data_IF_884986291406
#
_entry.id   IF_884986291406
#
_cell.length_a   1.000
_cell.length_b   1.000
_cell.length_c   1.000
_cell.angle_alpha   90.00
_cell.angle_beta   90.00
_cell.angle_gamma   90.00
#
_symmetry.space_group_name_H-M   'P 1'
#
loop_
_entity.id
_entity.type
_entity.pdbx_description
1 polymer ?
#
# COMPACT_ATOMS: atom_id res chain seq x y z
N UNK A 1 14.30 -24.14 -2.20
CA UNK A 1 13.48 -23.49 -1.77
C UNK A 1 14.91 -22.18 -1.78
N UNK A 2 15.06 -20.92 -2.52
CA UNK A 2 16.17 -20.64 -1.85
C UNK A 2 15.27 -19.86 -0.17
N UNK A 3 16.41 -19.29 0.46
CA UNK A 3 16.29 -18.66 1.87
C UNK A 3 16.07 -17.16 1.71
N UNK A 4 15.60 -16.70 0.44
CA UNK A 4 15.54 -15.66 -0.53
C UNK A 4 14.13 -14.86 0.09
N UNK A 5 13.93 -13.80 0.86
CA UNK A 5 12.43 -12.86 0.68
C UNK A 5 12.43 -12.61 -0.59
N UNK A 6 10.69 -13.41 -1.08
CA UNK A 6 10.48 -13.33 -2.10
C UNK A 6 9.82 -11.47 -2.53
N UNK A 7 9.07 -10.87 -1.48
CA UNK A 7 9.43 -9.50 -1.60
C UNK A 7 10.18 -8.74 -1.58
N UNK A 8 11.40 -9.33 -1.75
CA UNK A 8 12.36 -8.30 -1.59
C UNK A 8 13.32 -8.43 -3.79
N UNK A 9 12.77 -9.46 -4.14
CA UNK A 9 12.86 -9.53 -5.48
C UNK A 9 12.18 -9.39 -6.60
N UNK A 10 11.39 -8.68 -6.39
CA UNK A 10 10.41 -8.27 -7.72
C UNK A 10 11.43 -7.58 -8.90
N UNK A 11 12.06 -6.62 -8.82
CA UNK A 11 13.13 -5.52 -9.62
C UNK A 11 13.34 -6.63 -10.68
N UNK A 12 13.94 -7.82 -10.32
CA UNK A 12 14.80 -8.90 -11.44
C UNK A 12 14.57 -10.24 -11.02
N UNK A 13 13.36 -10.79 -10.75
CA UNK A 13 13.07 -12.06 -10.72
C UNK A 13 14.03 -13.24 -11.14
N UNK A 14 14.38 -14.29 -10.76
CA UNK A 14 14.94 -15.19 -11.53
C UNK A 14 13.71 -16.24 -11.67
N UNK A 15 13.90 -16.77 -13.27
CA UNK A 15 12.93 -17.66 -13.47
C UNK A 15 12.73 -19.46 -13.00
N UNK A 16 13.98 -19.65 -12.21
CA UNK A 16 14.43 -20.89 -11.16
C UNK A 16 13.94 -20.72 -10.14
N UNK A 17 14.92 -19.81 -9.89
CA UNK A 17 15.08 -19.73 -8.03
C UNK A 17 13.39 -19.23 -7.53
N UNK A 18 12.99 -17.99 -8.74
CA UNK A 18 11.82 -16.97 -8.08
C UNK A 18 10.55 -17.17 -9.09
N UNK A 19 10.04 -18.65 -9.61
CA UNK A 19 9.26 -19.21 -10.27
C UNK A 19 7.75 -17.96 -10.39
N UNK A 20 7.44 -18.40 -9.09
CA UNK A 20 6.15 -17.39 -8.79
C UNK A 20 5.95 -15.92 -8.97
N UNK A 21 6.95 -15.12 -8.84
CA UNK A 21 6.77 -14.09 -8.26
C UNK A 21 7.84 -13.58 -9.95
N UNK A 22 8.24 -14.43 -10.65
CA UNK A 22 8.83 -14.48 -12.39
C UNK A 22 7.84 -14.03 -12.88
N UNK A 23 6.79 -15.04 -13.44
CA UNK A 23 5.90 -15.36 -13.55
C UNK A 23 5.07 -14.47 -14.10
N UNK A 24 4.51 -13.88 -12.50
CA UNK A 24 3.15 -13.15 -12.03
C UNK A 24 3.72 -11.40 -12.75
N UNK A 25 4.91 -11.01 -12.39
CA UNK A 25 5.79 -10.28 -13.15
C UNK A 25 5.36 -10.33 -14.11
N UNK A 26 5.49 -11.60 -14.93
CA UNK A 26 5.47 -11.61 -16.75
C UNK A 26 4.27 -11.45 -17.10
N UNK A 27 3.37 -11.94 -16.40
CA UNK A 27 1.70 -11.83 -16.68
C UNK A 27 1.41 -10.26 -16.87
N UNK A 28 1.70 -8.82 -15.53
CA UNK A 28 0.80 -8.02 -15.40
C UNK A 28 1.90 -7.20 -16.99
N UNK A 29 3.20 -7.61 -17.18
CA UNK A 29 4.16 -6.84 -18.06
C UNK A 29 3.06 -7.26 -19.43
N UNK A 30 2.54 -8.66 -19.67
CA UNK A 30 2.05 -9.17 -20.76
C UNK A 30 0.60 -8.27 -21.17
N UNK A 31 0.49 -7.27 -19.86
CA UNK A 31 -1.04 -6.79 -19.59
C UNK A 31 -0.69 -5.49 -20.20
N UNK A 32 0.22 -5.30 -19.59
CA UNK A 32 0.67 -3.35 -19.72
C UNK A 32 1.49 -3.55 -20.81
N UNK A 33 2.36 -3.72 -21.33
CA UNK A 33 3.49 -3.52 -22.65
C UNK A 33 2.63 -4.45 -24.13
N UNK A 34 1.25 -5.29 -23.69
CA UNK A 34 1.56 -5.76 -25.07
C UNK A 34 -0.22 -5.41 -25.15
N UNK A 35 -1.12 -5.53 -24.02
CA UNK A 35 -2.41 -5.35 -24.32
C UNK A 35 -2.45 -3.91 -24.60
N UNK A 36 -1.51 -3.08 -24.07
CA UNK A 36 -1.99 -2.04 -23.38
C UNK A 36 -3.23 -1.48 -22.30
N UNK A 37 -2.96 -2.28 -20.61
CA UNK A 37 -4.23 -2.17 -20.48
C UNK A 37 -3.06 -2.95 -18.94
N UNK A 38 -3.55 -1.14 -18.20
CA UNK A 38 -2.58 -1.02 -16.49
C UNK A 38 -3.73 -1.75 -15.95
N UNK A 39 -3.03 -2.90 -15.28
CA UNK A 39 -4.14 -2.87 -13.74
C UNK A 39 -5.08 -1.72 -13.15
N UNK A 40 -6.18 -1.42 -13.20
CA UNK A 40 -6.70 -0.70 -12.01
C UNK A 40 -5.96 -0.71 -10.85
N UNK A 41 -6.16 -1.90 -9.97
CA UNK A 41 -5.62 -2.19 -8.36
C UNK A 41 -4.49 -3.09 -8.74
N UNK A 42 -3.68 -2.68 -7.59
CA UNK A 42 -2.80 -3.99 -7.02
C UNK A 42 -2.52 -4.39 -5.51
N UNK A 43 -2.61 -5.47 -5.03
CA UNK A 43 -2.66 -5.37 -3.60
C UNK A 43 -2.24 -6.68 -3.39
N UNK A 44 -0.40 -6.27 -2.58
CA UNK A 44 -0.26 -7.59 -1.85
C UNK A 44 -0.74 -7.82 -0.36
N UNK A 45 -1.35 -9.05 0.02
CA UNK A 45 -2.16 -9.38 1.50
C UNK A 45 -0.78 -9.90 2.00
N UNK A 46 -0.60 -9.15 3.76
CA UNK A 46 0.06 -9.38 4.41
C UNK A 46 0.00 -9.77 5.80
N UNK A 47 0.71 -10.43 6.59
CA UNK A 47 0.34 -10.22 8.22
C UNK A 47 1.62 -9.23 8.67
N UNK A 48 1.44 -8.23 9.75
CA UNK A 48 1.80 -7.74 10.40
C UNK A 48 1.98 -7.89 12.01
N UNK A 49 3.34 -8.66 12.30
CA UNK A 49 3.51 -9.11 13.74
C UNK A 49 3.83 -8.33 14.84
N UNK A 50 3.91 -7.01 14.69
CA UNK A 50 3.78 -5.66 15.59
C UNK A 50 3.04 -4.76 15.69
N UNK A 51 2.51 -4.36 15.03
CA UNK A 51 1.45 -3.11 14.32
C UNK A 51 0.12 -3.92 14.43
N UNK A 52 -0.67 -3.03 15.53
CA UNK A 52 -2.57 -3.32 15.79
C UNK A 52 -3.41 -3.29 14.57
N UNK A 53 -4.40 -3.07 14.17
CA UNK A 53 -4.93 -2.78 13.18
C UNK A 53 -4.86 -3.61 11.48
N UNK A 54 -5.86 -3.02 10.74
CA UNK A 54 -5.20 -3.36 9.63
C UNK A 54 -5.06 -2.12 8.98
N UNK A 55 -4.26 -2.17 7.90
CA UNK A 55 -3.79 -0.84 7.50
C UNK A 55 -3.26 -1.27 6.17
N UNK A 56 -2.38 -0.52 5.29
CA UNK A 56 -1.91 -0.69 3.90
C UNK A 56 -0.43 0.83 3.65
N UNK A 57 0.34 -0.21 3.53
CA UNK A 57 1.22 0.38 2.55
C UNK A 57 1.15 1.16 1.28
N UNK A 58 1.21 1.93 0.55
CA UNK A 58 0.74 2.55 -0.44
C UNK A 58 2.11 3.39 -0.90
N UNK A 59 1.59 3.94 -2.01
CA UNK A 59 3.33 4.52 -3.18
C UNK A 59 2.81 6.01 -3.28
N UNK A 60 3.40 6.99 -2.61
CA UNK A 60 3.05 8.75 -2.93
C UNK A 60 4.68 8.87 -3.70
N UNK A 61 4.54 9.60 -4.70
CA UNK A 61 5.56 10.68 -6.00
C UNK A 61 6.14 11.71 -4.66
N UNK A 62 5.37 12.40 -4.29
CA UNK A 62 5.80 13.65 -3.35
C UNK A 62 7.09 13.26 -2.02
N UNK A 63 6.66 11.81 -1.58
CA UNK A 63 7.43 10.69 -0.77
C UNK A 63 8.28 10.06 -1.11
N UNK A 64 8.37 10.07 -2.56
CA UNK A 64 9.42 8.85 -2.79
C UNK A 64 10.83 9.59 -2.51
N UNK A 65 11.56 8.56 -2.32
CA UNK A 65 13.23 8.58 -2.14
C UNK A 65 13.72 8.75 -3.02
N UNK A 66 13.11 8.21 -4.54
CA UNK A 66 14.12 8.34 -5.75
C UNK A 66 13.57 10.40 -6.67
N UNK A 67 14.35 10.80 -6.88
CA UNK A 67 14.20 12.42 -7.57
C UNK A 67 13.27 12.14 -8.75
N UNK A 68 13.32 11.24 -9.62
CA UNK A 68 12.45 10.92 -10.88
C UNK A 68 11.33 11.00 -10.91
N UNK A 69 10.55 10.20 -9.62
CA UNK A 69 9.45 9.90 -8.71
C UNK A 69 9.13 11.58 -8.18
N UNK A 70 9.65 12.14 -8.04
CA UNK A 70 9.41 13.33 -7.58
C UNK A 70 9.01 14.14 -8.58
N UNK A 71 9.16 14.10 -9.81
CA UNK A 71 9.62 15.65 -10.79
C UNK A 71 8.46 15.18 -11.66
N UNK A 72 6.95 14.38 -11.25
CA UNK A 72 5.71 14.03 -12.03
C UNK A 72 4.75 14.72 -11.28
N UNK A 73 3.63 15.17 -11.50
CA UNK A 73 2.65 15.43 -10.85
C UNK A 73 2.05 14.50 -10.14
N UNK A 74 1.86 14.76 -8.50
CA UNK A 74 0.78 13.87 -8.24
C UNK A 74 -0.60 14.15 -7.91
N UNK A 75 -1.53 13.03 -7.78
CA UNK A 75 -3.08 13.28 -8.07
C UNK A 75 -3.26 12.53 -6.62
N UNK A 76 -3.41 12.40 -5.41
CA UNK A 76 -3.37 12.17 -4.18
C UNK A 76 -4.69 10.98 -4.17
N UNK A 77 -5.84 11.35 -4.89
CA UNK A 77 -7.23 10.68 -5.61
C UNK A 77 -6.25 9.14 -5.96
N UNK A 78 -5.25 9.46 -6.82
CA UNK A 78 -4.73 8.01 -7.01
C UNK A 78 -3.87 6.85 -6.52
N UNK A 79 -4.18 7.03 -5.17
CA UNK A 79 -3.76 6.19 -3.91
C UNK A 79 -4.26 6.24 -2.63
N UNK A 80 -4.93 7.35 -2.14
CA UNK A 80 -5.99 7.57 -0.76
C UNK A 80 -7.19 6.79 -1.09
N UNK A 81 -8.07 7.29 -2.66
CA UNK A 81 -9.16 6.38 -2.41
C UNK A 81 -9.40 4.91 -2.12
N UNK A 82 -8.81 4.11 -2.49
CA UNK A 82 -9.29 2.87 -1.84
C UNK A 82 -9.28 2.88 -0.27
N UNK A 83 -7.75 3.30 0.21
CA UNK A 83 -7.86 3.06 1.88
C UNK A 83 -9.09 4.00 2.70
N UNK A 84 -9.56 5.14 2.35
CA UNK A 84 -10.35 5.50 2.52
C UNK A 84 -11.57 5.15 2.49
N UNK A 85 -11.89 4.64 1.41
CA UNK A 85 -13.15 3.84 1.31
C UNK A 85 -12.98 2.52 2.07
N UNK A 86 -12.19 1.80 1.82
CA UNK A 86 -12.02 0.65 3.48
C UNK A 86 -12.32 1.29 4.93
N UNK A 87 -11.78 2.41 4.91
CA UNK A 87 -11.91 3.01 6.76
C UNK A 87 -13.17 3.14 6.63
N UNK A 88 -14.29 3.87 5.77
CA UNK A 88 -15.49 3.73 5.72
C UNK A 88 -16.26 2.86 6.38
N UNK A 89 -15.80 1.59 5.27
CA UNK A 89 -16.55 0.61 5.45
C UNK A 89 -16.48 -0.27 6.36
N UNK A 90 -15.17 -0.49 7.34
CA UNK A 90 -14.77 -1.37 8.11
C UNK A 90 -13.64 -0.43 9.41
N UNK A 91 -14.59 -0.55 10.56
CA UNK A 91 -13.68 -0.21 11.39
C UNK A 91 -12.74 -0.33 12.01
N UNK A 92 -12.08 -1.62 11.94
CA UNK A 92 -10.87 -2.26 12.01
C UNK A 92 -9.82 -1.78 11.31
N UNK A 93 -10.13 -1.12 9.85
CA UNK A 93 -9.04 -0.75 9.54
C UNK A 93 -8.59 0.72 9.94
N UNK A 94 -7.52 0.73 10.18
CA UNK A 94 -6.88 1.80 10.33
C UNK A 94 -6.20 2.82 9.38
N UNK A 95 -6.65 3.92 8.99
CA UNK A 95 -6.36 4.95 7.76
C UNK A 95 -5.27 5.71 8.53
N UNK A 96 -4.75 5.89 10.14
CA UNK A 96 -3.72 6.32 9.84
C UNK A 96 -2.29 5.62 10.90
N UNK A 97 -2.64 4.37 10.60
CA UNK A 97 -1.64 3.47 10.41
C UNK A 97 -1.07 3.18 9.11
N UNK A 98 -1.70 3.76 7.72
CA UNK A 98 -1.49 4.01 6.66
C UNK A 98 -0.19 4.59 6.33
N UNK A 99 0.58 4.18 5.28
CA UNK A 99 1.99 4.82 4.82
C UNK A 99 2.05 4.81 3.59
N UNK A 100 2.40 5.88 2.98
CA UNK A 100 2.52 6.04 1.40
C UNK A 100 4.15 6.40 1.33
N UNK A 101 5.22 6.65 2.02
CA UNK A 101 6.55 6.68 1.55
C UNK A 101 7.29 5.63 1.37
N UNK A 102 7.63 6.15 0.15
CA UNK A 102 8.83 4.75 -0.94
C UNK A 102 10.03 5.37 -0.59
N UNK A 103 10.95 4.63 0.20
CA UNK A 103 12.04 3.97 0.65
C UNK A 103 12.85 2.75 -0.15
N UNK A 104 13.95 3.32 0.09
CA UNK A 104 15.16 2.54 -0.84
C UNK A 104 15.24 1.26 -0.58
N UNK A 105 15.26 0.79 0.61
CA UNK A 105 15.29 0.00 1.09
C UNK A 105 13.87 -1.50 0.68
N UNK A 106 12.88 -0.54 0.25
CA UNK A 106 11.73 -1.17 -0.25
C UNK A 106 11.76 -0.91 -1.97
N UNK A 107 12.49 -0.85 -2.59
CA UNK A 107 12.26 -0.52 -4.43
C UNK A 107 11.82 -1.99 -4.71
N UNK A 108 12.34 -3.27 -4.51
CA UNK A 108 12.75 -4.20 -4.46
C UNK A 108 11.09 -5.02 -4.37
N UNK A 109 9.98 -4.51 -3.11
CA UNK A 109 8.60 -5.19 -3.14
C UNK A 109 8.09 -5.17 -4.37
N UNK A 110 6.82 -5.49 -4.44
CA UNK A 110 6.02 -5.95 -5.31
C UNK A 110 5.32 -4.75 -5.72
N UNK A 111 4.67 -4.52 -4.47
CA UNK A 111 3.64 -2.62 -4.69
C UNK A 111 4.69 -1.76 -5.06
N UNK A 112 6.29 -1.32 -5.05
CA UNK A 112 7.25 -0.30 -5.35
C UNK A 112 7.10 -0.58 -7.07
N UNK A 113 8.09 -2.06 -7.16
CA UNK A 113 7.93 -2.46 -9.10
C UNK A 113 6.73 -2.32 -9.21
N UNK A 114 5.18 -2.19 -9.04
CA UNK A 114 4.07 -2.48 -10.02
C UNK A 114 3.68 -1.28 -10.07
N UNK A 115 3.74 -0.15 -9.30
CA UNK A 115 3.89 1.07 -9.21
C UNK A 115 4.96 2.10 -9.83
N UNK A 116 5.88 1.61 -10.08
CA UNK A 116 6.84 2.20 -11.13
C UNK A 116 7.49 2.23 -12.06
N UNK A 117 7.39 0.37 -11.83
CA UNK A 117 6.97 -0.13 -13.80
C UNK A 117 6.35 -0.64 -14.80
N UNK A 118 5.05 -0.46 -13.86
CA UNK A 118 3.77 -0.91 -14.61
C UNK A 118 2.69 -0.08 -15.02
N UNK A 119 2.69 1.61 -13.76
CA UNK A 119 2.06 2.34 -13.77
C UNK A 119 0.78 2.09 -12.87
N UNK A 120 0.69 0.93 -12.22
CA UNK A 120 -0.43 0.69 -11.72
C UNK A 120 -0.36 1.80 -10.05
N UNK A 121 -1.31 2.45 -10.56
CA UNK A 121 -1.40 4.28 -9.43
C UNK A 121 -1.85 3.79 -7.79
N UNK A 122 -2.90 2.43 -7.65
CA UNK A 122 -3.39 1.80 -6.54
C UNK A 122 -2.50 1.00 -6.28
N UNK A 123 -1.34 0.76 -5.95
CA UNK A 123 -0.56 -0.11 -5.44
C UNK A 123 -0.59 -0.09 -4.49
N UNK A 124 -1.05 -1.25 -3.34
CA UNK A 124 -0.43 -1.48 -1.83
C UNK A 124 0.09 -3.03 -1.33
N UNK A 125 0.87 -2.82 -0.47
CA UNK A 125 0.48 -3.63 0.67
C UNK A 125 -0.20 -3.81 1.77
N UNK A 126 -1.56 -4.80 1.75
CA UNK A 126 -2.31 -4.59 2.97
C UNK A 126 -1.98 -5.19 3.73
N UNK A 127 -1.58 -4.83 5.12
CA UNK A 127 -1.06 -5.67 6.50
C UNK A 127 -1.92 -5.92 7.38
N UNK A 128 -2.23 -6.91 7.61
CA UNK A 128 -3.22 -7.61 8.67
C UNK A 128 -2.33 -8.20 10.22
N UNK A 129 -3.20 -7.58 11.38
CA UNK A 129 -2.33 -7.53 12.59
C UNK A 129 -2.26 -9.14 13.40
N UNK A 130 -1.07 -9.44 13.48
CA UNK A 130 -1.05 -10.88 14.46
C UNK A 130 -1.02 -10.29 15.95
N UNK A 131 -1.47 -8.80 16.15
CA UNK A 131 -1.01 -8.45 17.92
C UNK A 131 -2.61 -8.36 18.12
N UNK A 132 -3.31 -8.47 17.34
CA UNK A 132 -5.02 -7.64 17.43
C UNK A 132 -5.37 -6.23 17.40
N UNK A 133 -6.76 -5.95 17.45
CA UNK A 133 -7.30 -4.38 17.01
C UNK A 133 -7.17 -3.58 18.41
N UNK A 134 -7.13 -2.38 18.24
CA UNK A 134 -7.13 -1.27 19.32
C UNK A 134 -8.39 -0.60 19.40
N UNK A 135 -8.73 -0.15 18.11
CA UNK A 135 -10.02 0.18 17.28
C UNK A 135 -10.89 -0.79 17.27
N UNK A 136 -12.18 0.16 17.07
CA UNK A 136 -13.19 -0.06 16.27
C UNK A 136 -14.04 -1.74 17.32
N UNK A 137 -14.94 -2.36 16.98
CA UNK A 137 -15.73 -3.31 17.68
C UNK A 137 -15.04 -4.40 18.20
N UNK A 138 -13.58 -4.39 17.47
CA UNK A 138 -12.74 -5.68 18.00
C UNK A 138 -11.79 -5.15 18.93
N UNK A 139 -11.75 -4.06 19.32
CA UNK A 139 -11.03 -3.16 19.57
C UNK A 139 -10.48 -4.39 21.65
N UNK A 140 -9.23 -4.72 21.43
CA UNK A 140 -9.06 -5.81 22.88
C UNK A 140 -9.23 -7.49 22.45
N UNK A 141 -8.96 -7.69 21.32
CA UNK A 141 -9.41 -8.68 20.68
C UNK A 141 -8.32 -9.06 19.76
N UNK A 142 -8.01 -10.31 19.48
CA UNK A 142 -7.06 -11.11 18.74
C UNK A 142 -8.11 -11.05 17.08
N UNK A 143 -7.40 -11.19 16.14
CA UNK A 143 -7.66 -11.61 15.02
C UNK A 143 -8.35 -12.85 14.78
N UNK A 144 -9.28 -13.47 13.85
CA UNK A 144 -9.43 -15.01 13.06
C UNK A 144 -9.75 -14.60 11.96
N UNK A 145 -10.04 -15.93 11.11
CA UNK A 145 -10.55 -16.26 9.67
C UNK A 145 -11.81 -15.60 9.60
N UNK A 146 -12.55 -15.45 10.47
CA UNK A 146 -13.96 -14.71 10.04
C UNK A 146 -13.83 -13.18 9.47
N UNK A 147 -12.60 -12.91 10.88
CA UNK A 147 -12.36 -11.53 10.71
C UNK A 147 -11.49 -10.51 9.49
N UNK A 148 -10.80 -11.77 9.02
CA UNK A 148 -9.75 -11.65 7.99
C UNK A 148 -10.67 -11.80 6.47
N UNK A 149 -11.70 -12.45 7.00
CA UNK A 149 -12.61 -12.40 5.33
C UNK A 149 -13.78 -11.26 5.17
N UNK A 150 -13.92 -10.32 6.89
CA UNK A 150 -14.98 -9.35 6.72
C UNK A 150 -13.76 -8.30 6.23
N UNK A 151 -12.78 -8.02 6.36
CA UNK A 151 -11.54 -7.59 5.94
C UNK A 151 -11.70 -7.20 4.55
N UNK A 152 -11.57 -8.61 3.69
CA UNK A 152 -11.82 -9.71 2.50
C UNK A 152 -13.19 -8.73 1.58
N UNK A 153 -13.87 -8.87 2.68
CA UNK A 153 -15.60 -8.01 1.71
C UNK A 153 -15.34 -6.34 2.17
N UNK A 154 -14.76 -5.62 2.51
CA UNK A 154 -14.67 -4.02 2.81
C UNK A 154 -13.43 -4.00 1.73
N UNK A 155 -12.63 -4.67 1.82
CA UNK A 155 -11.86 -4.55 0.44
C UNK A 155 -12.39 -4.63 -0.94
N UNK A 156 -13.27 -5.24 -1.01
CA UNK A 156 -14.04 -5.67 -2.49
C UNK A 156 -15.42 -4.38 -2.17
N UNK A 157 -16.18 -4.31 -0.98
CA UNK A 157 -16.64 -3.24 -0.84
C UNK A 157 -16.15 -1.58 -2.11
N UNK A 158 -15.03 -1.55 -1.12
CA UNK A 158 -14.42 -0.30 -1.84
C UNK A 158 -13.92 0.01 -3.22
N UNK A 159 -13.58 -1.42 -3.99
CA UNK A 159 -13.43 -1.66 -5.01
C UNK A 159 -14.96 -1.36 -6.04
N UNK A 160 -16.36 -2.19 -5.62
CA UNK A 160 -17.25 -1.84 -6.55
C UNK A 160 -17.50 -0.12 -6.28
N UNK A 161 -17.11 0.05 -5.24
CA UNK A 161 -17.32 1.77 -5.04
C UNK A 161 -16.28 2.49 -6.40
N UNK A 162 -15.76 1.84 -7.03
CA UNK A 162 -15.01 2.72 -7.85
C UNK A 162 -15.35 3.30 -9.30
N UNK A 163 -16.48 2.01 -9.41
CA UNK A 163 -17.34 2.22 -10.94
C UNK A 163 -18.04 3.59 -10.64
N UNK A 164 -18.21 4.26 -9.18
CA UNK A 164 -18.81 5.82 -9.48
C UNK A 164 -18.34 6.73 -8.87
N UNK A 165 -16.82 6.60 -9.26
CA UNK A 165 -15.17 7.12 -9.18
C UNK A 165 -15.62 8.98 -9.08
N UNK A 166 -16.15 8.89 -9.21
CA UNK A 166 -16.39 10.85 -9.86
C UNK A 166 -16.84 11.40 -8.32
N UNK A 167 -18.20 10.91 -7.28
CA UNK A 167 -18.42 11.43 -6.24
C UNK A 167 -17.27 11.62 -5.06
N UNK A 168 -16.95 9.99 -5.04
CA UNK A 168 -15.38 10.10 -4.08
C UNK A 168 -14.22 11.01 -4.09
N UNK A 169 -13.48 10.85 -5.52
CA UNK A 169 -12.51 11.57 -6.18
C UNK A 169 -13.41 13.44 -5.96
N UNK A 170 -13.93 13.68 -6.15
CA UNK A 170 -14.48 15.04 -5.75
C UNK A 170 -14.70 15.09 -4.08
N UNK A 171 -15.16 14.68 -3.39
CA UNK A 171 -14.93 14.69 -1.72
C UNK A 171 -13.77 14.48 -1.22
N UNK A 172 -12.94 13.74 -1.83
CA UNK A 172 -11.25 13.67 -1.72
C UNK A 172 -10.31 14.76 -1.70
N UNK A 173 -10.62 15.24 -2.91
CA UNK A 173 -9.99 16.56 -3.82
C UNK A 173 -10.39 17.88 -2.57
N UNK A 174 -11.67 18.08 -2.88
CA UNK A 174 -12.05 18.90 -1.55
C UNK A 174 -11.64 18.81 -0.38
N UNK A 175 -11.34 18.09 -0.06
CA UNK A 175 -10.84 17.51 1.43
C UNK A 175 -9.41 18.45 1.62
N UNK A 176 -8.92 17.92 0.28
CA UNK A 176 -7.31 18.67 0.51
C UNK A 176 -7.04 19.68 -0.45
N UNK A 177 -8.08 20.36 -1.14
CA UNK A 177 -7.91 22.18 -1.01
C UNK A 177 -8.22 22.95 0.08
N UNK A 178 -9.22 22.24 0.63
CA UNK A 178 -10.22 23.29 1.97
C UNK A 178 -8.86 22.82 3.13
N UNK A 179 -7.87 22.07 3.28
CA UNK A 179 -6.25 22.36 4.31
C UNK A 179 -5.70 22.78 3.63
N UNK A 180 -5.47 22.98 2.83
CA UNK A 180 -4.39 23.84 2.25
C UNK A 180 -4.54 25.19 2.06
N UNK A 181 -5.79 25.53 2.36
CA UNK A 181 -6.28 26.95 2.33
C UNK A 181 -6.66 27.26 4.13
N UNK A 182 -5.62 26.74 4.87
CA UNK A 182 -6.28 27.10 6.48
C UNK A 182 -7.49 27.21 6.71
N UNK A 183 -8.61 26.56 6.67
CA UNK A 183 -9.75 26.53 7.09
C UNK A 183 -10.33 25.23 7.53
N UNK A 184 -9.72 24.74 8.49
CA UNK A 184 -10.40 23.77 9.18
C UNK A 184 -9.41 22.95 10.42
N UNK A 185 -9.74 22.23 11.46
CA UNK A 185 -8.73 21.52 11.79
C UNK A 185 -9.60 19.84 11.28
N UNK A 186 -9.32 19.80 9.97
CA UNK A 186 -9.41 17.96 9.48
C UNK A 186 -8.42 17.61 9.85
N UNK A 187 -8.84 16.26 10.21
CA UNK A 187 -7.71 15.03 10.98
C UNK A 187 -7.24 14.64 9.83
N UNK A 188 -7.42 15.08 8.63
CA UNK A 188 -6.49 14.68 7.16
C UNK A 188 -4.88 15.13 7.14
N UNK A 189 -4.71 16.55 7.83
CA UNK A 189 -3.12 16.82 7.79
C UNK A 189 -2.71 16.40 8.38
N UNK A 190 -3.12 15.54 9.73
CA UNK A 190 -1.81 15.31 11.00
C UNK A 190 -1.62 13.93 10.16
N UNK A 191 -2.21 12.90 9.64
CA UNK A 191 -2.24 11.97 8.81
C UNK A 191 -0.65 11.73 8.38
N UNK A 192 -0.44 12.76 7.42
CA UNK A 192 0.47 13.15 6.69
C UNK A 192 1.81 13.48 7.17
N UNK A 193 2.00 14.15 8.50
CA UNK A 193 2.92 14.63 9.40
C UNK A 193 3.14 14.02 10.44
N UNK A 194 2.32 12.93 11.14
CA UNK A 194 2.56 11.95 11.89
C UNK A 194 3.57 10.71 11.66
N UNK A 195 3.85 10.73 10.39
CA UNK A 195 4.95 9.73 9.60
C UNK A 195 6.08 9.92 10.00
N UNK A 196 6.49 10.81 10.83
CA UNK A 196 7.78 11.34 10.84
C UNK A 196 8.39 10.88 12.17
N UNK A 197 7.47 10.77 13.06
CA UNK A 197 8.02 10.29 14.57
C UNK A 197 8.25 8.72 15.39
N UNK A 198 7.76 7.80 14.21
CA UNK A 198 6.98 6.35 14.61
C UNK A 198 7.80 5.23 13.70
N UNK A 199 8.44 6.14 13.08
CA UNK A 199 9.01 4.67 12.43
C UNK A 199 10.53 4.23 12.44
N UNK A 200 11.30 5.20 13.13
CA UNK A 200 12.55 4.66 13.11
C UNK A 200 13.20 3.83 14.17
N UNK A 201 12.20 3.36 14.83
CA UNK A 201 12.95 2.18 15.88
C UNK A 201 12.36 0.30 15.75
N UNK A 202 11.39 0.34 14.89
CA UNK A 202 10.98 -1.22 14.83
C UNK A 202 10.88 -1.65 13.73
N UNK A 203 11.28 -1.77 12.66
CA UNK A 203 11.13 -2.09 11.24
C UNK A 203 12.30 -2.70 10.28
N UNK A 204 13.04 -2.53 11.12
CA UNK A 204 15.00 -3.76 11.13
C UNK A 204 13.70 -5.29 10.63
N UNK A 205 13.60 -5.42 9.88
CA UNK A 205 13.85 -7.12 9.39
C UNK A 205 15.52 -7.05 8.89
N UNK A 206 16.49 -7.39 10.16
CA UNK A 206 17.79 -7.68 9.56
C UNK A 206 17.58 -8.55 8.70
N UNK A 207 17.54 -8.56 7.04
CA UNK A 207 18.72 -9.33 5.68
C UNK A 207 19.09 -8.70 4.95
N UNK A 208 20.35 -8.32 5.31
CA UNK A 208 21.51 -7.95 4.53
C UNK A 208 21.86 -9.31 3.63
N UNK A 209 21.15 -9.60 2.77
CA UNK A 209 21.86 -10.45 1.66
C UNK A 209 22.66 -9.85 0.53
N UNK A 210 23.88 -9.01 0.47
CA UNK A 210 24.94 -8.72 0.03
C UNK A 210 25.98 -9.48 -0.19
N UNK A 211 25.57 -10.47 -0.93
CA UNK A 211 26.23 -11.85 -1.91
C UNK A 211 26.84 -11.15 -2.94
N UNK A 212 28.32 -11.28 -3.12
CA UNK A 212 28.81 -10.85 -3.50
C UNK A 212 29.16 -10.97 -5.06
N UNK A 213 29.45 -9.72 -5.86
CA UNK A 213 29.91 -10.14 -7.45
C UNK A 213 30.93 -11.70 -7.32
N UNK A 214 30.26 -12.60 -8.33
CA UNK A 214 31.11 -13.50 -9.26
C UNK A 214 30.95 -13.59 -10.34
#
# INVERSE_FOLDING_TARGET
>A
MTDEDLNRCWIKPNQNLHPVIYHTKGMVEYLVRILGRIPYLYCDFHGHSRRKNVFVYGCSRKYSWHEPDRSVPENPAEFLMIPHLIDHFNPTFSLSNCNFKVEKTRESTARVTFWREFGVKQSYTLESTYCGMDQGPLSGYHINTSHLKEVGTSFCEALLCTDDETGWRLTLILDQTETETGRTNSPLFHLVSQADDSYETSDADDDDCSGEEI
#
